data_IF_789902373571
#
_entry.id   IF_789902373571
#
_cell.length_a   1.000
_cell.length_b   1.000
_cell.length_c   1.000
_cell.angle_alpha   90.00
_cell.angle_beta   90.00
_cell.angle_gamma   90.00
#
_symmetry.space_group_name_H-M   'P 1'
#
loop_
_entity.id
_entity.type
_entity.pdbx_description
1 polymer ?
#
# COMPACT_ATOMS: atom_id res chain seq x y z
N UNK A 1 16.62 -15.34 -4.75
CA UNK A 1 15.01 -14.61 -4.62
C UNK A 1 15.04 -14.11 -3.08
N UNK A 2 16.00 -15.11 -2.54
CA UNK A 2 15.80 -14.17 -0.76
C UNK A 2 16.15 -12.83 -0.66
N UNK A 3 17.06 -12.42 -1.35
CA UNK A 3 17.99 -11.18 -1.31
C UNK A 3 16.82 -9.95 -1.81
N UNK A 4 15.47 -9.64 -2.43
CA UNK A 4 14.63 -9.36 -3.04
C UNK A 4 13.93 -9.06 -1.64
N UNK A 5 13.16 -10.55 -1.28
CA UNK A 5 12.09 -10.92 0.27
C UNK A 5 13.05 -9.61 1.14
N UNK A 6 14.22 -9.82 1.46
CA UNK A 6 14.78 -8.89 2.77
C UNK A 6 14.64 -7.50 2.35
N UNK A 7 15.23 -6.94 1.30
CA UNK A 7 14.80 -5.87 0.95
C UNK A 7 13.31 -5.19 0.73
N UNK A 8 12.72 -5.95 0.35
CA UNK A 8 11.03 -5.36 0.13
C UNK A 8 10.73 -5.24 1.94
N UNK A 9 11.21 -6.16 2.55
CA UNK A 9 10.93 -5.99 4.29
C UNK A 9 11.51 -5.12 4.90
N UNK A 10 12.82 -4.55 4.78
CA UNK A 10 13.52 -3.39 5.15
C UNK A 10 12.47 -2.04 4.68
N UNK A 11 12.50 -1.99 3.72
CA UNK A 11 11.48 -0.92 2.80
C UNK A 11 10.22 -0.53 3.31
N UNK A 12 9.20 -1.84 3.54
CA UNK A 12 8.17 -1.96 4.75
C UNK A 12 8.28 -1.06 5.90
N UNK A 13 9.17 -1.98 6.46
CA UNK A 13 9.92 -1.13 8.01
C UNK A 13 10.02 -0.13 7.98
N UNK A 14 10.63 0.58 7.50
CA UNK A 14 11.81 1.65 7.23
C UNK A 14 10.54 3.41 6.98
N UNK A 15 9.46 2.77 5.63
CA UNK A 15 8.17 3.59 5.00
C UNK A 15 7.13 3.77 6.72
N UNK A 16 7.00 2.60 7.02
CA UNK A 16 6.01 2.32 8.25
C UNK A 16 6.35 3.37 9.68
N UNK A 17 7.46 3.50 9.76
CA UNK A 17 8.36 3.62 10.98
C UNK A 17 8.68 5.81 10.37
N UNK A 18 8.90 5.26 9.24
CA UNK A 18 8.86 6.84 8.73
C UNK A 18 7.78 7.99 8.93
N UNK A 19 6.42 6.76 8.55
CA UNK A 19 5.65 7.59 8.53
C UNK A 19 5.07 7.79 10.16
N UNK A 20 5.29 6.93 11.12
CA UNK A 20 5.06 6.97 12.66
C UNK A 20 3.89 6.25 13.19
N UNK A 21 3.74 5.13 11.82
CA UNK A 21 2.57 4.24 12.09
C UNK A 21 1.25 4.79 10.74
N UNK A 22 0.42 4.51 10.95
CA UNK A 22 -0.94 5.01 10.40
C UNK A 22 -0.67 4.47 8.80
N UNK A 23 -0.14 2.94 8.61
CA UNK A 23 0.20 2.13 7.32
C UNK A 23 -0.26 1.34 6.49
N UNK A 24 -0.74 1.42 5.74
CA UNK A 24 -1.62 0.25 4.95
C UNK A 24 -0.40 0.03 3.95
N UNK A 25 -0.25 -1.61 3.83
CA UNK A 25 1.06 -2.57 2.89
C UNK A 25 0.20 -3.35 2.11
N UNK A 26 -0.16 -2.91 1.05
CA UNK A 26 -1.00 -4.01 -0.43
C UNK A 26 0.04 -4.96 -1.08
N UNK A 27 -0.16 -6.12 -0.71
CA UNK A 27 0.41 -6.82 -1.59
C UNK A 27 -0.20 -8.27 -2.95
N UNK A 28 0.45 -7.65 -3.95
CA UNK A 28 -0.58 -9.18 -5.16
C UNK A 28 -0.03 -10.16 -4.48
N UNK A 29 0.56 -10.57 -3.61
CA UNK A 29 0.56 -12.21 -3.02
C UNK A 29 0.70 -12.52 -1.27
N UNK A 30 0.13 -13.35 -1.13
CA UNK A 30 -0.38 -13.82 0.19
C UNK A 30 1.17 -14.10 0.41
N UNK A 31 2.63 -15.17 0.17
CA UNK A 31 3.48 -15.50 0.53
C UNK A 31 4.24 -14.30 0.60
N UNK A 32 3.93 -13.25 -0.22
CA UNK A 32 5.06 -12.16 -0.04
C UNK A 32 4.62 -11.48 1.13
N UNK A 33 3.18 -11.11 1.19
CA UNK A 33 2.66 -10.80 2.53
C UNK A 33 3.42 -11.39 3.97
N UNK A 34 2.83 -12.39 3.72
CA UNK A 34 3.12 -13.59 5.21
C UNK A 34 4.86 -13.44 5.52
N UNK A 35 5.68 -13.32 4.18
CA UNK A 35 7.05 -13.40 4.95
C UNK A 35 7.53 -12.01 4.80
N UNK A 36 6.62 -10.85 4.49
CA UNK A 36 7.12 -9.67 5.05
C UNK A 36 6.50 -9.40 6.37
N UNK A 37 5.84 -9.59 7.16
CA UNK A 37 5.07 -9.81 8.29
C UNK A 37 6.23 -10.61 9.55
N UNK A 38 6.51 -11.52 9.00
CA UNK A 38 7.28 -12.67 9.82
C UNK A 38 9.07 -11.90 9.87
N UNK A 39 9.38 -11.12 9.64
CA UNK A 39 10.25 -10.65 9.14
C UNK A 39 10.86 -9.36 10.12
N UNK A 40 9.67 -8.41 10.21
CA UNK A 40 9.42 -7.19 10.92
C UNK A 40 8.68 -6.69 11.95
N UNK A 41 7.54 -7.60 11.78
CA UNK A 41 6.61 -8.01 13.48
C UNK A 41 7.33 -7.81 14.54
N UNK A 42 8.05 -8.35 14.93
CA UNK A 42 9.00 -8.05 16.40
C UNK A 42 9.68 -6.80 16.55
N UNK A 43 10.23 -5.97 15.43
CA UNK A 43 10.86 -4.99 15.06
C UNK A 43 10.31 -3.82 15.34
N UNK A 44 8.42 -3.73 14.42
CA UNK A 44 7.54 -2.68 14.54
C UNK A 44 7.36 -2.80 15.80
N UNK A 45 6.75 -3.86 16.58
CA UNK A 45 6.45 -3.90 17.82
C UNK A 45 7.19 -3.10 18.79
N UNK A 46 8.47 -3.12 18.78
CA UNK A 46 9.47 -3.11 20.01
C UNK A 46 9.34 -1.43 19.57
N UNK A 47 9.61 -1.02 18.23
CA UNK A 47 9.38 0.46 18.47
C UNK A 47 7.78 1.58 18.14
N UNK A 48 7.25 0.30 18.94
CA UNK A 48 5.62 1.01 19.01
C UNK A 48 4.89 1.25 17.98
N UNK A 49 4.83 0.57 17.18
CA UNK A 49 3.76 0.27 15.97
C UNK A 49 3.41 -1.02 15.39
N UNK A 50 2.18 -1.32 16.30
CA UNK A 50 1.64 -2.61 16.66
C UNK A 50 1.27 -2.87 14.90
N UNK A 51 1.87 -4.27 14.37
CA UNK A 51 1.90 -4.15 13.06
C UNK A 51 0.62 -5.67 12.59
N UNK A 52 -0.60 -5.48 11.83
CA UNK A 52 -1.73 -6.11 12.08
C UNK A 52 -1.09 -7.32 10.48
N UNK A 53 -1.95 -8.21 10.40
CA UNK A 53 -1.44 -8.80 8.98
C UNK A 53 -2.96 -9.42 8.30
N UNK A 54 -3.16 -9.80 7.32
CA UNK A 54 -4.43 -11.22 6.76
C UNK A 54 -3.45 -11.82 6.59
N UNK A 55 -3.88 -13.22 6.77
CA UNK A 55 -3.85 -14.31 6.52
C UNK A 55 -3.14 -14.86 7.46
N UNK A 56 -2.86 -14.27 8.59
CA UNK A 56 -1.61 -14.63 9.95
C UNK A 56 -2.77 -14.90 10.95
N UNK A 57 -3.14 -14.10 11.62
CA UNK A 57 -4.27 -14.53 12.62
C UNK A 57 -5.42 -14.59 12.16
N UNK A 58 -6.25 -14.99 13.20
CA UNK A 58 -7.86 -15.95 12.78
C UNK A 58 -8.63 -15.08 12.46
N UNK A 59 -7.76 -13.81 12.45
CA UNK A 59 -8.94 -12.50 12.65
C UNK A 59 -9.66 -12.32 11.39
N UNK A 60 -10.82 -11.75 11.13
CA UNK A 60 -11.03 -11.58 9.84
C UNK A 60 -10.73 -10.54 9.15
N UNK A 61 -11.21 -10.27 7.94
CA UNK A 61 -10.55 -8.60 7.64
C UNK A 61 -11.32 -7.46 7.97
N UNK A 62 -12.97 -7.29 8.55
CA UNK A 62 -13.25 -6.34 9.36
C UNK A 62 -12.51 -6.31 10.32
N UNK A 63 -12.57 -7.36 11.21
CA UNK A 63 -11.64 -6.98 12.08
C UNK A 63 -10.64 -6.07 12.31
N UNK A 64 -9.38 -6.51 11.43
CA UNK A 64 -8.24 -6.53 10.96
C UNK A 64 -8.49 -4.18 10.50
N UNK A 65 -9.23 -4.13 10.30
CA UNK A 65 -9.28 -2.82 9.44
C UNK A 65 -10.24 -1.67 10.95
N UNK A 66 -10.88 -2.37 11.19
CA UNK A 66 -11.19 -1.57 12.97
C UNK A 66 -10.21 -1.51 13.52
N UNK A 67 -9.83 -2.48 14.03
CA UNK A 67 -8.48 -2.76 14.62
C UNK A 67 -7.52 -1.12 14.08
N UNK A 68 -7.25 -1.17 12.74
CA UNK A 68 -6.13 -0.29 12.20
C UNK A 68 -6.81 1.31 11.98
N UNK A 69 -8.26 1.03 11.96
CA UNK A 69 -8.96 2.41 11.99
C UNK A 69 -9.14 3.34 13.43
N UNK A 70 -8.92 1.97 14.48
CA UNK A 70 -9.05 2.48 15.81
C UNK A 70 -7.46 2.72 16.87
N UNK A 71 -6.28 2.41 15.98
CA UNK A 71 -5.32 2.48 16.79
C UNK A 71 -4.33 3.16 15.85
N UNK A 72 -4.20 5.05 15.87
CA UNK A 72 -3.26 5.84 14.98
C UNK A 72 -2.25 5.00 14.69
N UNK A 73 -1.48 4.78 15.37
CA UNK A 73 -0.12 4.42 15.17
C UNK A 73 0.08 3.13 14.04
N UNK A 74 -0.85 2.01 14.53
CA UNK A 74 -0.73 0.58 13.79
C UNK A 74 -0.40 0.88 12.90
N UNK A 75 -0.05 -0.58 11.94
CA UNK A 75 -0.04 -0.82 10.52
C UNK A 75 -0.76 -1.99 9.99
N UNK A 76 -0.69 -1.85 8.86
CA UNK A 76 -1.95 -2.83 8.19
C UNK A 76 -1.18 -3.69 7.22
N UNK A 77 -0.66 -5.01 7.12
CA UNK A 77 -0.72 -5.52 5.62
C UNK A 77 -1.70 -6.26 5.32
N UNK A 78 -1.93 -6.06 4.08
CA UNK A 78 -3.47 -6.22 3.20
C UNK A 78 -3.41 -7.11 1.93
N UNK A 79 -4.10 -7.71 1.26
CA UNK A 79 -3.94 -7.76 0.12
C UNK A 79 -5.34 -6.94 -0.47
N UNK A 80 -5.72 -6.87 -1.95
CA UNK A 80 -6.74 -6.13 -2.55
C UNK A 80 -7.94 -5.72 -1.74
N UNK A 81 -8.43 -7.11 -0.79
CA UNK A 81 -9.26 -7.02 -0.53
C UNK A 81 -9.42 -5.94 1.17
N UNK A 82 -8.19 -5.67 1.84
CA UNK A 82 -8.23 -4.52 2.44
C UNK A 82 -8.77 -2.98 1.76
N UNK A 83 -7.84 -2.82 0.74
CA UNK A 83 -8.32 -1.60 -0.17
C UNK A 83 -9.49 -0.99 -0.13
N UNK A 84 -10.64 -2.21 -0.35
CA UNK A 84 -11.59 -2.45 -0.78
C UNK A 84 -12.69 -1.99 0.23
N UNK A 85 -12.26 -2.64 1.71
CA UNK A 85 -12.87 -2.25 2.66
C UNK A 85 -12.55 -1.39 3.50
N UNK A 86 -11.06 -0.42 3.52
CA UNK A 86 -10.69 0.17 4.28
C UNK A 86 -11.63 1.67 4.45
N UNK A 87 -12.04 2.05 5.23
CA UNK A 87 -12.85 2.79 5.47
C UNK A 87 -11.92 3.87 6.78
N UNK A 88 -10.85 3.97 6.77
CA UNK A 88 -10.15 4.58 7.94
C UNK A 88 -10.03 5.98 7.80
N UNK A 89 -9.90 7.00 8.50
CA UNK A 89 -9.99 8.64 8.46
C UNK A 89 -8.71 9.02 9.34
N UNK A 90 -8.50 10.27 8.42
CA UNK A 90 -7.36 10.94 9.52
C UNK A 90 -6.27 9.84 10.22
N UNK A 91 -5.49 10.45 11.28
CA UNK A 91 -4.14 9.51 11.35
C UNK A 91 -3.65 8.48 11.08
N UNK A 92 -4.79 7.47 10.99
CA UNK A 92 -4.62 6.20 11.33
C UNK A 92 -4.55 5.75 9.87
N UNK A 93 -4.67 6.55 8.81
CA UNK A 93 -4.37 6.09 7.44
C UNK A 93 -3.48 7.25 6.95
N UNK A 94 -2.07 7.10 7.21
CA UNK A 94 -1.26 8.62 6.44
C UNK A 94 -0.24 7.57 5.19
N UNK A 95 0.11 6.78 5.18
CA UNK A 95 0.78 6.07 4.23
C UNK A 95 0.06 4.45 3.65
N UNK A 96 0.01 4.78 2.22
CA UNK A 96 -0.16 3.46 1.28
C UNK A 96 1.19 3.35 0.39
N UNK A 97 1.52 1.74 0.83
CA UNK A 97 2.81 1.07 0.17
C UNK A 97 2.47 0.37 -0.62
N UNK A 98 1.97 -0.12 -1.82
CA UNK A 98 2.19 -0.92 -2.69
C UNK A 98 3.19 -1.75 -3.29
N UNK A 99 3.19 -2.82 -2.87
CA UNK A 99 4.53 -3.53 -3.21
C UNK A 99 5.16 -3.80 -4.86
N UNK A 100 3.93 -3.54 -5.22
CA UNK A 100 3.97 -3.83 -7.00
C UNK A 100 2.56 -2.92 -7.87
N UNK A 101 2.98 -2.72 -8.93
CA UNK A 101 1.75 -2.39 -9.35
C UNK A 101 1.17 -3.26 -9.75
N UNK A 102 -0.02 -2.30 -9.24
CA UNK A 102 -1.65 -4.14 -9.30
C UNK A 102 -2.00 -4.12 -10.43
N UNK A 103 -1.49 -4.71 -11.16
CA UNK A 103 -1.77 -5.37 -12.41
C UNK A 103 -3.27 -6.44 -12.24
N UNK A 104 -4.44 -6.39 -13.10
CA UNK A 104 -4.93 -7.83 -13.20
C UNK A 104 -4.87 -9.02 -13.18
N UNK A 105 -5.41 -10.02 -11.94
CA UNK A 105 -4.84 -11.36 -12.05
C UNK A 105 -5.58 -12.11 -13.81
N UNK A 106 -4.79 -12.99 -14.19
CA UNK A 106 -4.79 -13.25 -15.95
C UNK A 106 -5.88 -14.78 -15.50
N UNK A 107 -6.78 -14.48 -14.82
CA UNK A 107 -7.90 -15.92 -14.98
C UNK A 107 -8.76 -15.85 -16.04
N UNK A 108 -9.42 -17.11 -16.22
CA UNK A 108 -10.39 -17.36 -17.58
C UNK A 108 -11.51 -16.20 -17.95
N UNK A 109 -12.18 -15.61 -16.53
CA UNK A 109 -12.80 -14.58 -16.59
C UNK A 109 -12.07 -13.27 -17.39
N UNK A 110 -10.84 -12.82 -16.73
CA UNK A 110 -10.18 -11.73 -17.39
C UNK A 110 -9.54 -11.62 -18.80
N UNK A 111 -9.08 -13.12 -19.04
CA UNK A 111 -8.82 -13.05 -20.22
C UNK A 111 -9.71 -12.71 -21.15
N UNK A 112 -11.07 -13.81 -21.20
CA UNK A 112 -12.44 -13.64 -22.23
C UNK A 112 -12.17 -11.94 -22.02
N UNK A 113 -12.93 -11.44 -21.05
CA UNK A 113 -12.82 -9.59 -21.46
C UNK A 113 -11.91 -8.87 -21.90
N UNK A 114 -10.15 -9.76 -21.57
CA UNK A 114 -9.41 -8.67 -22.09
C UNK A 114 -9.29 -9.05 -23.62
N UNK A 115 -9.18 -9.66 -23.99
CA UNK A 115 -10.13 -9.87 -25.41
C UNK A 115 -10.84 -9.08 -26.20
N UNK A 116 -12.05 -8.79 -25.66
CA UNK A 116 -12.49 -7.93 -26.41
C UNK A 116 -12.93 -6.63 -25.91
N UNK A 117 -12.29 -6.08 -24.67
CA UNK A 117 -12.10 -4.69 -24.39
C UNK A 117 -10.52 -4.04 -24.80
N UNK A 118 -10.01 -4.43 -25.80
CA UNK A 118 -9.05 -3.84 -26.25
C UNK A 118 -7.88 -4.34 -25.61
N UNK A 119 -7.47 -5.37 -25.57
CA UNK A 119 -6.49 -6.34 -24.41
C UNK A 119 -5.60 -5.63 -23.59
N UNK A 120 -4.35 -4.70 -23.80
CA UNK A 120 -3.65 -4.29 -23.02
C UNK A 120 -4.63 -3.01 -22.38
N UNK A 121 -4.93 -2.08 -23.23
CA UNK A 121 -5.68 -1.04 -22.35
C UNK A 121 -6.44 -1.23 -21.80
N UNK A 122 -7.52 -2.35 -21.65
CA UNK A 122 -8.35 -2.74 -20.64
C UNK A 122 -7.50 -2.82 -19.38
N UNK A 123 -6.57 -3.81 -19.36
CA UNK A 123 -5.22 -4.24 -17.73
C UNK A 123 -5.17 -2.72 -17.45
N UNK A 124 -4.82 -1.45 -18.11
CA UNK A 124 -4.26 -0.60 -18.02
C UNK A 124 -5.72 0.08 -16.98
N UNK A 125 -6.97 0.04 -17.57
CA UNK A 125 -8.12 0.93 -16.88
C UNK A 125 -8.38 0.37 -15.64
N UNK A 126 -8.18 -1.22 -15.69
CA UNK A 126 -8.09 -1.61 -14.69
C UNK A 126 -7.07 -1.23 -13.18
N UNK A 127 -5.74 -1.16 -13.63
CA UNK A 127 -4.97 -0.78 -13.05
C UNK A 127 -5.17 0.62 -12.10
N UNK A 128 -5.15 1.46 -13.08
CA UNK A 128 -5.47 2.89 -13.00
C UNK A 128 -6.64 3.22 -11.59
N UNK A 129 -7.62 2.18 -12.43
CA UNK A 129 -8.95 2.06 -11.41
C UNK A 129 -9.05 1.98 -9.72
N UNK A 130 -8.01 0.69 -9.93
CA UNK A 130 -7.46 0.32 -8.44
C UNK A 130 -6.76 1.21 -7.64
N UNK A 131 -6.05 1.61 -8.58
CA UNK A 131 -4.44 3.01 -8.39
C UNK A 131 -5.27 4.26 -7.57
N UNK A 132 -6.29 4.79 -8.27
CA UNK A 132 -7.34 5.68 -7.89
C UNK A 132 -8.84 5.78 -6.84
N UNK A 133 -8.83 4.56 -6.57
CA UNK A 133 -9.91 4.21 -5.35
C UNK A 133 -8.82 4.05 -4.24
N UNK A 134 -7.29 3.19 -4.25
CA UNK A 134 -6.72 3.07 -3.24
C UNK A 134 -5.81 4.70 -2.52
N UNK A 135 -6.09 5.29 -3.75
CA UNK A 135 -5.52 7.12 -3.77
C UNK A 135 -6.65 7.66 -2.32
N UNK A 136 -7.92 7.57 -3.47
CA UNK A 136 -8.88 8.81 -2.40
C UNK A 136 -9.00 7.82 -1.16
N UNK A 137 -8.77 6.62 -0.88
CA UNK A 137 -8.78 6.12 0.94
C UNK A 137 -7.78 6.78 1.55
N UNK A 138 -6.92 7.75 0.88
CA UNK A 138 -5.66 8.00 1.62
C UNK A 138 -5.96 9.44 1.77
N UNK A 139 -6.61 10.49 1.17
CA UNK A 139 -6.89 11.94 0.89
C UNK A 139 -8.12 11.97 1.04
N UNK A 140 -9.54 12.04 2.38
CA UNK A 140 -10.69 12.04 2.60
C UNK A 140 -11.29 13.21 2.89
N UNK A 141 -10.78 14.08 3.28
CA UNK A 141 -11.14 15.24 3.93
C UNK A 141 -10.06 16.28 3.60
N UNK A 142 -10.67 17.75 3.72
CA UNK A 142 -9.67 18.81 3.72
C UNK A 142 -8.95 18.70 4.80
N UNK A 143 -7.42 19.15 4.37
CA UNK A 143 -6.51 19.00 5.68
C UNK A 143 -5.77 17.59 5.74
N UNK A 144 -6.06 16.66 5.18
CA UNK A 144 -5.72 15.32 4.96
C UNK A 144 -4.35 15.37 4.43
N UNK A 145 -2.95 14.65 5.43
CA UNK A 145 -2.16 14.55 4.68
C UNK A 145 -1.63 12.94 4.60
N UNK A 146 -1.16 12.80 2.92
CA UNK A 146 -0.43 11.19 3.19
C UNK A 146 0.45 10.89 1.99
N UNK A 147 1.32 10.08 2.13
CA UNK A 147 1.98 9.20 0.95
C UNK A 147 1.66 8.28 0.16
N UNK A 148 1.62 8.08 -1.13
CA UNK A 148 1.51 7.40 -1.75
C UNK A 148 2.45 6.66 -1.96
N UNK A 149 2.94 5.09 -2.21
CA UNK A 149 3.92 4.79 -2.52
C UNK A 149 4.28 3.43 -3.29
N UNK A 150 4.64 3.18 -4.90
CA UNK A 150 4.50 1.69 -5.15
C UNK A 150 6.14 1.35 -5.08
N UNK A 151 6.38 0.67 -4.60
CA UNK A 151 7.81 -0.06 -4.75
C UNK A 151 8.07 -0.69 -5.81
N UNK A 152 8.09 -0.33 -7.16
CA UNK A 152 7.89 -0.98 -8.32
C UNK A 152 8.40 0.13 -9.40
N UNK A 153 9.67 -0.46 -9.54
CA UNK A 153 10.70 0.75 -10.84
C UNK A 153 9.89 0.15 -12.09
N UNK A 154 9.07 -0.47 -12.63
CA UNK A 154 8.52 -0.96 -13.69
C UNK A 154 7.44 -0.07 -13.56
N UNK A 155 6.90 1.02 -13.11
CA UNK A 155 5.53 1.61 -12.74
C UNK A 155 5.47 2.58 -14.01
N UNK A 156 4.53 2.60 -15.47
CA UNK A 156 4.49 3.28 -16.42
C UNK A 156 4.01 4.15 -16.49
N UNK A 157 4.61 5.36 -16.93
CA UNK A 157 4.53 6.76 -16.42
C UNK A 157 2.64 6.96 -16.75
N UNK A 158 2.32 6.13 -18.10
CA UNK A 158 0.57 6.31 -18.57
C UNK A 158 -0.23 5.63 -17.08
N UNK A 159 0.34 5.04 -16.32
CA UNK A 159 -0.47 4.70 -15.25
C UNK A 159 -0.78 6.16 -14.15
N UNK A 160 0.10 7.09 -14.29
CA UNK A 160 0.04 8.28 -13.28
C UNK A 160 -1.04 8.81 -13.27
N UNK A 161 -1.29 8.93 -14.43
CA UNK A 161 -2.84 9.90 -14.77
C UNK A 161 -4.13 9.00 -13.84
N UNK A 162 -3.73 7.64 -13.03
CA UNK A 162 -4.80 7.89 -12.31
C UNK A 162 -4.90 9.00 -10.55
N UNK A 163 -3.50 9.54 -10.86
CA UNK A 163 -4.18 10.30 -9.62
C UNK A 163 -4.65 12.11 -10.14
N UNK A 164 -5.23 12.59 -9.01
CA UNK A 164 -5.74 13.68 -9.30
C UNK A 164 -4.32 15.07 -9.84
N UNK A 165 -5.07 15.91 -11.04
CA UNK A 165 -4.24 17.07 -11.19
C UNK A 165 -3.58 17.70 -10.06
N UNK A 166 -2.20 17.95 -10.28
CA UNK A 166 -1.62 18.93 -9.16
C UNK A 166 -1.13 17.70 -8.22
N UNK A 167 -0.99 16.60 -8.50
CA UNK A 167 -0.01 15.50 -7.56
C UNK A 167 0.95 15.14 -8.11
N UNK A 168 2.02 15.49 -7.20
CA UNK A 168 3.45 15.66 -7.46
C UNK A 168 3.67 14.28 -7.47
N UNK A 169 4.65 13.67 -8.81
CA UNK A 169 4.99 12.03 -8.96
C UNK A 169 6.61 12.14 -8.78
N UNK A 170 7.00 11.64 -7.21
CA UNK A 170 8.36 11.33 -7.41
C UNK A 170 9.13 10.08 -7.43
N UNK A 171 9.65 10.40 -8.86
CA UNK A 171 10.43 8.63 -9.04
C UNK A 171 11.90 8.98 -8.43
N UNK A 172 11.84 8.12 -7.09
CA UNK A 172 12.90 8.26 -6.62
C UNK A 172 13.44 7.37 -5.54
N UNK A 173 14.96 7.08 -5.22
CA UNK A 173 15.17 5.86 -4.00
C UNK A 173 14.50 5.56 -3.22
N UNK A 174 14.42 4.34 -2.24
CA UNK A 174 13.97 4.34 -0.74
C UNK A 174 14.44 5.02 -0.14
N UNK A 175 15.58 5.15 0.10
CA UNK A 175 16.42 6.11 1.01
C UNK A 175 15.41 7.72 1.25
N UNK A 176 15.15 8.41 0.07
CA UNK A 176 14.75 9.67 -0.33
C UNK A 176 13.20 9.78 -0.46
N UNK A 177 12.07 8.45 -0.54
CA UNK A 177 11.40 8.10 -0.43
C UNK A 177 10.63 8.65 1.38
N UNK A 178 12.33 7.31 2.11
CA UNK A 178 11.95 7.98 3.98
C UNK A 178 11.92 9.35 4.22
N UNK A 179 12.95 9.91 3.44
CA UNK A 179 13.23 11.21 3.62
C UNK A 179 11.68 12.26 3.77
N UNK A 180 11.66 12.03 2.61
CA UNK A 180 10.09 12.43 1.99
C UNK A 180 9.14 12.26 3.12
N UNK A 181 8.98 10.94 3.29
CA UNK A 181 7.44 10.53 3.58
C UNK A 181 8.09 10.93 5.74
N UNK A 182 9.38 10.89 5.57
CA UNK A 182 8.96 11.36 7.39
C UNK A 182 9.05 12.98 7.71
N UNK A 183 9.55 14.22 6.77
CA UNK A 183 9.76 15.48 6.69
C UNK A 183 7.89 16.03 6.61
N UNK A 184 7.02 15.12 5.61
CA UNK A 184 5.66 15.17 5.41
C UNK A 184 4.57 15.13 6.29
N UNK A 185 5.09 14.05 7.22
CA UNK A 185 3.73 13.48 7.96
C UNK A 185 4.66 13.40 9.62
N UNK A 186 5.71 13.68 9.96
CA UNK A 186 6.20 13.78 10.90
C UNK A 186 7.60 14.96 11.31
N UNK A 187 6.89 16.24 10.92
CA UNK A 187 7.91 17.23 11.29
C UNK A 187 8.22 17.36 12.53
N UNK A 188 9.46 17.13 12.97
CA UNK A 188 9.78 17.42 14.12
C UNK A 188 9.48 19.10 15.03
#
# INVERSE_FOLDING_TARGET
>A
NKTNGTAVSAAYREMFMAAGGGGLGLFTAISRLRGVYERISAQMEAAGYPLYAQHIDAMDTGTLVDIFRAEENSCLLGTDAVRDGVDVPGRSLRLIVFDRVPWPRPTLVHKARRSHFGGRAYDEMLTRLKLKQAYGRLLRRDGDQGVFVILDKALPTRLTTAFPDGVEIHRVGLAEAIAITRNLLNPG
#
